data_IF_499000171829
#
_entry.id   IF_499000171829
#
_cell.length_a   1.000
_cell.length_b   1.000
_cell.length_c   1.000
_cell.angle_alpha   90.00
_cell.angle_beta   90.00
_cell.angle_gamma   90.00
#
_symmetry.space_group_name_H-M   'P 1'
#
loop_
_entity.id
_entity.type
_entity.pdbx_description
1 polymer ?
#
# COMPACT_ATOMS: atom_id res chain seq x y z
N UNK A 1 -20.77 -13.76 -0.27
CA UNK A 1 -20.18 -12.34 0.08
C UNK A 1 -19.75 -11.41 -1.14
N UNK A 2 -20.08 -9.98 -0.86
CA UNK A 2 -19.98 -8.91 -2.24
C UNK A 2 -18.79 -8.39 -1.45
N UNK A 3 -18.80 -7.47 -2.85
CA UNK A 3 -17.25 -6.78 -2.55
C UNK A 3 -17.31 -5.76 -1.52
N UNK A 4 -16.49 -5.18 -0.51
CA UNK A 4 -16.38 -4.42 0.27
C UNK A 4 -15.61 -3.33 0.38
N UNK A 5 -15.59 -2.22 1.19
CA UNK A 5 -14.43 -1.30 1.11
C UNK A 5 -14.65 -0.72 1.98
N UNK A 6 -13.72 -0.71 3.15
CA UNK A 6 -13.40 -0.03 4.26
C UNK A 6 -12.91 1.13 3.73
N UNK A 7 -13.58 2.38 3.92
CA UNK A 7 -12.60 3.54 4.38
C UNK A 7 -12.16 4.61 5.70
N UNK A 8 -11.95 5.51 5.73
CA UNK A 8 -11.15 6.32 7.07
C UNK A 8 -10.77 5.45 8.14
N UNK A 9 -10.03 4.56 7.90
CA UNK A 9 -8.96 2.79 8.50
C UNK A 9 -7.75 3.65 8.68
N UNK A 10 -7.29 3.48 9.85
CA UNK A 10 -6.59 3.75 10.48
C UNK A 10 -5.47 2.40 10.21
N UNK A 11 -4.36 2.57 10.27
CA UNK A 11 -3.47 1.62 10.09
C UNK A 11 -3.54 0.73 11.24
N UNK A 12 -3.50 1.14 12.25
CA UNK A 12 -3.56 0.13 13.65
C UNK A 12 -4.57 -0.89 13.47
N UNK A 13 -6.03 -0.79 12.53
CA UNK A 13 -6.62 -1.33 12.87
C UNK A 13 -6.45 -2.92 12.24
N UNK A 14 -7.34 -4.10 12.94
CA UNK A 14 -7.05 -5.43 12.89
C UNK A 14 -7.25 -5.48 11.03
N UNK A 15 -8.43 -4.97 10.52
CA UNK A 15 -8.95 -4.50 9.07
C UNK A 15 -7.99 -4.47 8.25
N UNK A 16 -6.77 -3.68 8.53
CA UNK A 16 -5.80 -2.91 7.47
C UNK A 16 -4.31 -4.19 8.23
N UNK A 17 -4.38 -5.00 9.24
CA UNK A 17 -2.97 -5.91 9.54
C UNK A 17 -3.05 -6.79 8.97
N UNK A 18 -4.08 -7.81 8.92
CA UNK A 18 -4.20 -9.31 8.62
C UNK A 18 -4.84 -9.17 7.62
N UNK A 19 -4.20 -9.91 6.65
CA UNK A 19 -5.07 -10.83 5.47
C UNK A 19 -5.88 -11.29 5.06
N UNK A 20 -7.22 -10.85 4.75
CA UNK A 20 -8.92 -11.37 4.82
C UNK A 20 -8.74 -12.31 4.01
N UNK A 21 -7.95 -12.56 2.85
CA UNK A 21 -8.29 -13.29 1.83
C UNK A 21 -9.82 -13.39 1.10
N UNK A 22 -10.59 -12.30 1.25
CA UNK A 22 -12.23 -11.95 0.45
C UNK A 22 -12.08 -10.91 0.06
N UNK A 23 -12.83 -10.41 -0.74
CA UNK A 23 -13.10 -9.51 -1.43
C UNK A 23 -13.41 -7.74 -0.91
N UNK A 24 -12.59 -7.71 0.05
CA UNK A 24 -12.57 -6.74 1.07
C UNK A 24 -11.66 -5.65 0.08
N UNK A 25 -11.33 -4.60 0.43
CA UNK A 25 -10.11 -3.48 0.34
C UNK A 25 -10.60 -2.33 1.69
N UNK A 26 -9.11 -1.73 1.66
CA UNK A 26 -9.01 -0.70 3.16
C UNK A 26 -8.14 0.04 2.30
N UNK A 27 -8.90 1.20 2.50
CA UNK A 27 -8.07 2.51 2.61
C UNK A 27 -7.64 3.43 3.34
N UNK A 28 -6.45 3.44 3.75
CA UNK A 28 -5.83 4.35 4.62
C UNK A 28 -5.52 5.43 4.05
N UNK A 29 -5.40 6.40 4.11
CA UNK A 29 -4.89 8.10 4.11
C UNK A 29 -3.74 8.42 4.35
N UNK A 30 -2.97 9.34 3.95
CA UNK A 30 -1.21 9.46 4.59
C UNK A 30 -1.24 10.70 3.86
N UNK A 31 -0.31 11.78 4.78
CA UNK A 31 0.06 12.79 5.14
C UNK A 31 0.99 13.38 3.37
N UNK A 32 2.00 12.31 3.52
CA UNK A 32 3.24 12.54 3.00
C UNK A 32 3.72 11.29 2.49
N UNK A 33 5.02 11.72 1.71
CA UNK A 33 5.54 10.42 1.04
C UNK A 33 6.44 9.54 2.12
N UNK A 34 6.54 10.33 3.59
CA UNK A 34 7.37 9.48 4.61
C UNK A 34 6.27 8.57 5.52
N UNK A 35 5.16 9.13 5.28
CA UNK A 35 4.11 8.80 6.20
C UNK A 35 3.43 7.64 5.07
N UNK A 36 3.32 7.72 3.72
CA UNK A 36 2.74 6.29 3.00
C UNK A 36 4.29 5.60 3.22
N UNK A 37 5.10 5.85 2.96
CA UNK A 37 6.37 4.79 3.40
C UNK A 37 6.13 4.24 4.58
N UNK A 38 5.83 4.68 5.31
CA UNK A 38 5.94 4.25 7.20
C UNK A 38 4.90 3.33 7.05
N UNK A 39 3.60 3.55 6.66
CA UNK A 39 1.97 2.71 6.24
C UNK A 39 2.49 1.09 5.73
N UNK A 40 3.32 1.80 4.64
CA UNK A 40 3.44 0.69 3.34
C UNK A 40 4.39 -0.58 4.27
N UNK A 41 5.43 -0.01 5.17
CA UNK A 41 6.33 -0.95 5.46
C UNK A 41 6.02 -1.09 6.96
N UNK A 42 5.06 -0.82 7.82
CA UNK A 42 4.29 -1.27 9.24
C UNK A 42 3.45 -2.56 8.99
N UNK A 43 4.15 -3.39 8.17
CA UNK A 43 3.22 -4.63 7.92
C UNK A 43 4.39 -5.74 8.10
N UNK A 44 3.84 -6.78 8.89
CA UNK A 44 4.82 -8.13 8.69
C UNK A 44 5.60 -8.61 7.26
N UNK A 45 4.26 -8.58 6.52
CA UNK A 45 4.34 -8.99 4.63
C UNK A 45 5.10 -8.25 3.99
N UNK A 46 5.05 -8.70 3.15
CA UNK A 46 6.01 -7.92 1.96
C UNK A 46 6.30 -8.63 0.59
N UNK A 47 5.04 -9.26 0.21
CA UNK A 47 4.72 -9.99 -0.81
C UNK A 47 4.70 -9.16 -2.41
N UNK A 48 4.10 -7.87 -2.45
CA UNK A 48 3.83 -7.31 -3.51
C UNK A 48 3.54 -5.77 -3.22
N UNK A 49 3.41 -4.95 -3.68
CA UNK A 49 2.92 -3.65 -3.93
C UNK A 49 2.70 -3.33 -5.36
N UNK A 50 2.39 -1.58 -5.10
CA UNK A 50 2.13 -1.05 -6.44
C UNK A 50 1.89 0.48 -5.93
N UNK A 51 3.01 1.54 -6.92
CA UNK A 51 2.71 2.91 -6.68
C UNK A 51 2.24 3.34 -7.83
N UNK A 52 1.00 4.03 -7.53
CA UNK A 52 0.92 5.03 -8.99
C UNK A 52 0.88 6.54 -9.28
N UNK A 53 1.46 7.32 -9.09
CA UNK A 53 1.68 8.89 -9.71
C UNK A 53 1.79 9.33 -10.76
N UNK A 54 1.33 10.82 -11.00
CA UNK A 54 1.64 11.18 -12.03
C UNK A 54 3.10 11.76 -11.80
N UNK A 55 4.06 12.25 -11.23
CA UNK A 55 5.40 12.17 -11.03
C UNK A 55 6.30 10.73 -10.79
N UNK A 56 6.89 10.18 -12.24
CA UNK A 56 7.58 9.32 -12.15
C UNK A 56 8.82 9.06 -11.39
N UNK A 57 9.53 10.55 -11.02
CA UNK A 57 10.76 10.16 -10.64
C UNK A 57 10.65 10.45 -8.61
N UNK A 58 9.34 11.05 -8.30
CA UNK A 58 8.65 10.73 -7.04
C UNK A 58 8.07 9.36 -6.88
N UNK A 59 7.85 8.96 -7.88
CA UNK A 59 7.20 7.22 -7.88
C UNK A 59 8.44 6.27 -7.11
N UNK A 60 9.74 6.49 -7.80
CA UNK A 60 10.44 5.89 -8.05
C UNK A 60 11.38 6.13 -6.27
N UNK A 61 11.71 7.42 -6.29
CA UNK A 61 12.19 7.95 -4.75
C UNK A 61 11.27 6.74 -3.60
N UNK A 62 10.04 6.93 -3.36
CA UNK A 62 8.86 6.14 -2.69
C UNK A 62 9.31 4.54 -2.95
N UNK A 63 9.72 4.11 -4.30
CA UNK A 63 9.12 3.01 -4.34
C UNK A 63 10.60 2.46 -3.69
N UNK A 64 11.93 3.13 -3.82
CA UNK A 64 13.32 2.77 -3.25
C UNK A 64 12.72 2.36 -1.85
N UNK A 65 12.15 2.87 -1.48
CA UNK A 65 12.18 2.93 0.35
C UNK A 65 11.21 1.81 0.70
N UNK A 66 10.43 0.81 0.07
CA UNK A 66 9.02 0.17 0.45
C UNK A 66 9.53 -1.32 0.46
N UNK A 67 9.44 -2.19 1.48
CA UNK A 67 9.77 -3.39 1.58
C UNK A 67 9.32 -4.36 1.27
N UNK A 68 9.36 -4.88 0.30
CA UNK A 68 8.76 -5.83 -1.16
C UNK A 68 9.32 -6.87 -1.93
N UNK A 69 8.51 -8.25 -1.81
CA UNK A 69 9.33 -9.01 -2.82
C UNK A 69 9.30 -8.14 -4.49
N UNK A 70 8.04 -7.78 -4.89
CA UNK A 70 7.97 -7.13 -6.22
C UNK A 70 7.20 -5.82 -6.24
N UNK A 71 7.32 -4.91 -6.60
CA UNK A 71 6.93 -3.43 -6.71
C UNK A 71 6.30 -3.15 -8.12
N UNK A 72 5.31 -2.34 -8.23
CA UNK A 72 4.83 -1.84 -9.77
C UNK A 72 5.02 -0.59 -9.50
N UNK A 73 5.09 0.35 -10.66
CA UNK A 73 5.05 1.69 -10.79
C UNK A 73 4.56 2.07 -12.18
N UNK A 74 3.14 2.26 -12.18
CA UNK A 74 1.99 2.96 -13.15
C UNK A 74 1.57 1.71 -13.78
N UNK A 75 1.14 0.37 -13.20
CA UNK A 75 1.38 -0.39 -13.73
C UNK A 75 2.38 -1.36 -14.65
N UNK A 76 3.29 -0.87 -14.94
CA UNK A 76 4.52 -1.83 -15.05
C UNK A 76 5.29 -2.54 -13.69
N UNK A 77 5.46 -3.46 -13.84
CA UNK A 77 5.90 -4.26 -13.11
C UNK A 77 7.68 -4.61 -13.06
N UNK A 78 8.23 -4.43 -11.90
CA UNK A 78 9.80 -4.59 -12.14
C UNK A 78 10.51 -5.56 -11.12
#
# INVERSE_FOLDING_TARGET
MGPTLFADVDNTMTIAQEEIFGPVLVVIGFDDDDDAVRIANESPYGLSGMITSGDLDRAKAVARRIRTGTLGINGGIW
#
